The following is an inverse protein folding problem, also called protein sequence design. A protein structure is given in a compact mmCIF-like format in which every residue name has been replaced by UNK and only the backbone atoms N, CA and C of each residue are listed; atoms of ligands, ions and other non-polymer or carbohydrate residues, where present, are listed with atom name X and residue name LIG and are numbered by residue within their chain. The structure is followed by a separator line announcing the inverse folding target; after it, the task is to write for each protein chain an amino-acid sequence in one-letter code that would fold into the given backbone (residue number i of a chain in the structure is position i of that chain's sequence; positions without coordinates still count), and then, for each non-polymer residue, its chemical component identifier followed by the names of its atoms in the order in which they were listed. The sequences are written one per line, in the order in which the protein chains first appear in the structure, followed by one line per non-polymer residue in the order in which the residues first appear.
data_IF_276974725868
#
_entry.id   IF_276974725868
#
_cell.length_a   1.000
_cell.length_b   1.000
_cell.length_c   1.000
_cell.angle_alpha   90.00
_cell.angle_beta   90.00
_cell.angle_gamma   90.00
#
_symmetry.space_group_name_H-M   'P 1'
#
loop_
_entity.id
_entity.type
_entity.pdbx_description
1 polymer ?
#
# COMPACT_ATOMS: atom_id res chain seq x y z
N UNK A 1 46.65 -23.88 26.09
CA UNK A 1 47.10 -23.82 24.78
C UNK A 1 45.97 -24.82 24.48
N UNK A 2 45.17 -24.50 23.65
CA UNK A 2 43.90 -25.50 22.73
C UNK A 2 43.68 -24.37 22.05
N UNK A 3 45.02 -24.87 20.24
CA UNK A 3 44.29 -24.40 19.18
C UNK A 3 44.54 -25.25 18.48
N UNK A 4 43.69 -26.25 18.49
CA UNK A 4 43.73 -27.46 17.64
C UNK A 4 43.18 -28.42 17.22
N UNK A 5 42.18 -27.69 16.82
CA UNK A 5 40.99 -28.87 16.30
C UNK A 5 39.95 -28.54 15.21
N UNK A 6 39.94 -27.52 14.62
CA UNK A 6 38.70 -26.70 13.45
C UNK A 6 39.42 -26.64 12.56
N UNK A 7 40.89 -26.80 12.26
CA UNK A 7 41.11 -26.66 10.59
C UNK A 7 41.47 -28.18 9.87
N UNK A 8 41.00 -29.55 10.03
CA UNK A 8 41.20 -30.59 9.86
C UNK A 8 39.85 -30.97 8.90
N UNK A 9 38.75 -30.50 9.79
CA UNK A 9 37.37 -31.06 9.10
C UNK A 9 36.88 -30.59 7.49
N UNK A 10 37.48 -29.32 7.15
CA UNK A 10 37.26 -28.84 5.94
C UNK A 10 38.03 -29.29 4.92
N UNK A 11 39.46 -29.41 5.02
CA UNK A 11 40.49 -29.89 3.92
C UNK A 11 40.26 -31.47 3.52
N UNK A 12 39.50 -32.18 4.94
CA UNK A 12 39.05 -33.51 4.55
C UNK A 12 37.58 -33.47 3.60
N UNK A 13 36.76 -32.73 3.74
CA UNK A 13 35.47 -32.79 2.66
C UNK A 13 35.59 -32.33 1.03
N UNK A 14 36.66 -31.24 1.03
CA UNK A 14 37.51 -30.99 -0.23
C UNK A 14 37.92 -31.57 -0.74
N UNK A 15 39.05 -32.54 -0.11
CA UNK A 15 39.44 -34.00 -0.67
C UNK A 15 38.36 -35.16 -1.10
N UNK A 16 37.78 -35.18 -0.43
CA UNK A 16 36.91 -36.35 -0.81
C UNK A 16 35.73 -36.23 -2.01
N UNK A 17 35.77 -34.44 -2.01
CA UNK A 17 34.87 -34.03 -3.05
C UNK A 17 35.57 -33.97 -4.13
N UNK A 18 36.97 -33.74 -4.74
CA UNK A 18 38.00 -33.76 -5.22
C UNK A 18 38.22 -35.02 -6.24
N UNK A 19 37.96 -36.33 -4.97
CA UNK A 19 38.45 -37.72 -6.04
C UNK A 19 36.43 -38.19 -6.15
N UNK A 20 35.96 -37.44 -6.18
CA UNK A 20 34.27 -37.95 -6.31
C UNK A 20 34.31 -37.66 -7.51
N UNK A 21 35.10 -36.43 -8.14
CA UNK A 21 34.83 -35.42 -9.37
C UNK A 21 35.97 -36.57 -10.41
N UNK A 22 36.70 -36.87 -9.90
CA UNK A 22 37.46 -38.40 -11.40
C UNK A 22 37.12 -39.51 -11.41
N UNK A 23 35.82 -40.23 -11.40
CA UNK A 23 35.16 -41.46 -11.05
C UNK A 23 33.98 -41.46 -11.23
N UNK A 24 32.93 -39.97 -12.17
CA UNK A 24 31.70 -40.49 -12.15
C UNK A 24 31.38 -39.19 -13.47
N UNK A 25 30.42 -40.03 -14.27
CA UNK A 25 29.35 -38.93 -15.15
C UNK A 25 28.59 -38.46 -13.81
N UNK A 26 28.49 -37.29 -13.79
CA UNK A 26 27.04 -36.52 -13.05
C UNK A 26 26.73 -35.76 -13.84
N UNK A 27 25.31 -36.15 -14.49
CA UNK A 27 24.40 -35.34 -15.09
C UNK A 27 23.74 -34.49 -14.50
N UNK A 28 23.38 -34.54 -13.09
CA UNK A 28 23.03 -33.71 -12.08
C UNK A 28 23.35 -33.78 -10.55
N UNK A 29 23.67 -32.74 -10.00
CA UNK A 29 24.22 -32.99 -8.81
C UNK A 29 24.09 -31.82 -7.42
N UNK A 30 23.19 -31.15 -8.44
CA UNK A 30 22.27 -29.99 -7.86
C UNK A 30 21.05 -29.54 -8.34
N UNK A 31 20.03 -29.85 -7.25
CA UNK A 31 18.55 -29.47 -8.28
C UNK A 31 18.00 -28.38 -7.39
N UNK A 32 18.11 -26.98 -8.13
CA UNK A 32 17.77 -26.18 -7.30
C UNK A 32 16.82 -26.35 -6.72
N UNK A 33 16.64 -25.26 -5.81
CA UNK A 33 15.86 -25.38 -4.80
C UNK A 33 14.43 -24.92 -5.35
N UNK A 34 13.08 -25.54 -5.25
CA UNK A 34 12.07 -25.13 -5.96
C UNK A 34 11.93 -23.63 -5.43
N UNK A 35 11.85 -22.96 -6.39
CA UNK A 35 11.12 -21.30 -5.84
C UNK A 35 9.69 -21.69 -5.59
N UNK A 36 9.65 -20.48 -3.91
CA UNK A 36 7.99 -20.77 -3.34
C UNK A 36 7.18 -20.68 -4.59
N UNK A 37 5.78 -21.28 -4.12
CA UNK A 37 4.61 -20.87 -5.20
C UNK A 37 4.36 -19.58 -5.48
N UNK A 38 4.33 -19.13 -4.08
CA UNK A 38 3.46 -17.65 -4.03
C UNK A 38 4.70 -16.89 -2.88
N UNK A 39 4.94 -15.77 -3.10
CA UNK A 39 5.76 -15.54 -2.06
C UNK A 39 4.65 -14.23 -1.13
N UNK A 40 4.50 -14.26 0.31
CA UNK A 40 3.70 -13.04 0.83
C UNK A 40 4.10 -11.92 0.82
N UNK A 41 3.14 -11.16 0.56
CA UNK A 41 3.53 -9.34 0.15
C UNK A 41 3.25 -8.72 1.39
N UNK A 42 3.87 -8.09 2.04
CA UNK A 42 3.60 -6.79 3.12
C UNK A 42 1.85 -6.46 2.48
N UNK A 43 1.16 -6.77 3.52
CA UNK A 43 0.04 -6.37 3.51
C UNK A 43 -0.53 -5.42 4.92
N UNK A 44 -0.99 -4.72 5.48
CA UNK A 44 -1.49 -3.87 6.44
C UNK A 44 -2.87 -4.86 6.67
N UNK A 45 -3.51 -5.83 5.76
CA UNK A 45 -4.21 -6.66 6.36
C UNK A 45 -5.73 -6.23 6.18
N UNK A 46 -5.84 -4.57 5.81
CA UNK A 46 -7.29 -4.08 5.74
C UNK A 46 -7.77 -3.96 4.47
N UNK A 47 -8.79 -5.01 4.63
CA UNK A 47 -9.49 -5.09 3.41
C UNK A 47 -10.97 -4.82 3.84
N UNK A 48 -11.14 -4.13 4.46
CA UNK A 48 -12.64 -3.93 5.15
C UNK A 48 -13.17 -3.02 3.22
N UNK A 49 -14.20 -3.38 3.37
CA UNK A 49 -14.97 -3.08 1.95
C UNK A 49 -14.64 -3.84 0.43
N UNK A 50 -13.63 -4.62 0.80
CA UNK A 50 -12.74 -5.59 -0.56
C UNK A 50 -13.23 -6.69 -0.56
N UNK A 51 -13.74 -7.28 0.39
CA UNK A 51 -13.97 -8.74 0.50
C UNK A 51 -14.94 -9.67 -0.21
N UNK A 52 -15.81 -8.92 -0.71
CA UNK A 52 -16.62 -8.55 -1.64
C UNK A 52 -16.22 -9.33 -3.40
N UNK A 53 -15.81 -8.17 -3.56
CA UNK A 53 -14.50 -8.17 -4.86
C UNK A 53 -13.58 -9.43 -4.19
N UNK A 54 -12.61 -9.72 -3.33
CA UNK A 54 -12.22 -10.73 -3.42
C UNK A 54 -12.45 -11.95 -3.60
N UNK A 55 -13.66 -12.34 -3.13
CA UNK A 55 -14.60 -13.24 -2.98
C UNK A 55 -14.90 -13.45 -4.31
N UNK A 56 -15.12 -12.57 -4.87
CA UNK A 56 -15.62 -12.33 -6.76
C UNK A 56 -14.98 -13.08 -7.66
N UNK A 57 -13.34 -12.45 -7.32
CA UNK A 57 -12.10 -12.82 -7.67
C UNK A 57 -11.55 -13.85 -7.89
N UNK A 58 -11.59 -14.72 -6.27
CA UNK A 58 -11.52 -15.85 -6.08
C UNK A 58 -12.07 -17.15 -6.98
N UNK A 59 -13.75 -16.61 -6.83
CA UNK A 59 -15.12 -17.80 -7.41
C UNK A 59 -14.86 -17.68 -9.29
N UNK A 60 -13.79 -16.53 -9.90
CA UNK A 60 -13.79 -16.60 -11.02
C UNK A 60 -12.37 -17.73 -11.28
N UNK A 61 -11.43 -17.27 -10.69
CA UNK A 61 -10.24 -18.08 -10.57
C UNK A 61 -10.46 -19.82 -10.41
N UNK A 62 -10.88 -20.01 -10.00
CA UNK A 62 -11.72 -21.45 -10.23
C UNK A 62 -12.54 -22.08 -11.17
N UNK A 63 -13.01 -21.43 -11.86
CA UNK A 63 -13.60 -21.53 -13.11
C UNK A 63 -12.90 -21.80 -14.38
N UNK A 64 -12.82 -22.77 -15.28
CA UNK A 64 -12.30 -23.00 -16.18
C UNK A 64 -12.25 -22.37 -17.36
N UNK A 65 -13.31 -21.45 -17.69
CA UNK A 65 -13.86 -20.78 -18.82
C UNK A 65 -13.38 -19.42 -18.53
N UNK A 66 -12.31 -19.00 -17.08
CA UNK A 66 -12.08 -17.18 -17.40
C UNK A 66 -10.38 -17.77 -16.75
N UNK A 67 -9.77 -17.54 -18.08
CA UNK A 67 -8.23 -17.51 -17.90
C UNK A 67 -7.83 -15.89 -18.21
N UNK A 68 -8.57 -14.35 -18.02
CA UNK A 68 -8.12 -13.47 -17.83
C UNK A 68 -9.16 -12.66 -17.09
N UNK A 69 -8.12 -12.20 -16.10
CA UNK A 69 -9.37 -11.04 -15.08
C UNK A 69 -8.56 -9.92 -15.30
N UNK A 70 -9.52 -8.56 -15.30
CA UNK A 70 -9.43 -7.44 -15.57
C UNK A 70 -9.68 -6.74 -14.30
N UNK A 71 -9.20 -5.70 -13.35
CA UNK A 71 -9.22 -5.26 -12.26
C UNK A 71 -8.97 -3.82 -12.56
N UNK A 72 -10.34 -2.98 -12.70
CA UNK A 72 -10.23 -1.48 -13.52
C UNK A 72 -10.76 -0.74 -11.80
N UNK A 73 -10.31 0.71 -12.38
CA UNK A 73 -11.38 1.84 -11.59
C UNK A 73 -10.14 3.05 -11.23
N UNK A 74 -10.73 3.89 -10.41
CA UNK A 74 -9.66 4.74 -10.33
C UNK A 74 -8.24 4.84 -9.47
N UNK A 75 -7.72 6.07 -9.84
CA UNK A 75 -6.25 6.00 -9.16
C UNK A 75 -6.58 5.78 -7.32
N UNK A 76 -5.58 4.94 -7.07
CA UNK A 76 -6.04 5.26 -5.30
C UNK A 76 -7.23 4.58 -4.99
N UNK A 77 -8.21 4.06 -5.62
CA UNK A 77 -8.94 2.98 -5.07
C UNK A 77 -8.49 1.65 -4.46
N UNK A 78 -7.80 1.54 -4.60
CA UNK A 78 -7.36 -0.16 -3.73
C UNK A 78 -6.96 -0.85 -4.50
N UNK A 79 -6.93 -1.57 -5.88
CA UNK A 79 -7.06 -1.96 -7.06
C UNK A 79 -5.35 -3.05 -6.49
N UNK A 80 -4.57 -2.38 -6.03
CA UNK A 80 -3.12 -3.12 -5.95
C UNK A 80 -3.08 -3.64 -5.02
N UNK A 81 -3.78 -3.28 -3.51
CA UNK A 81 -3.87 -3.52 -2.35
C UNK A 81 -4.89 -5.00 -2.84
N UNK A 82 -6.27 -5.27 -3.06
CA UNK A 82 -6.75 -6.11 -3.36
C UNK A 82 -5.99 -7.36 -4.51
N UNK A 83 -5.12 -6.73 -5.34
CA UNK A 83 -4.23 -7.39 -6.12
C UNK A 83 -3.56 -8.77 -5.20
N UNK A 84 -2.68 -7.88 -3.92
CA UNK A 84 -1.96 -8.34 -3.07
C UNK A 84 -2.87 -9.11 -2.24
N UNK A 85 -3.50 -8.83 -2.14
CA UNK A 85 -4.45 -10.13 -1.00
C UNK A 85 -4.92 -10.98 -1.86
N UNK A 86 -5.19 -11.42 -3.17
CA UNK A 86 -5.01 -12.29 -4.18
C UNK A 86 -4.27 -13.34 -4.31
N UNK A 87 -2.79 -12.49 -4.18
CA UNK A 87 -1.36 -13.15 -3.98
C UNK A 87 -1.71 -13.91 -2.61
N UNK A 88 -1.42 -12.97 -1.51
CA UNK A 88 -1.56 -13.59 0.12
C UNK A 88 -2.22 -14.67 0.05
N UNK A 89 -3.68 -14.70 -0.30
CA UNK A 89 -4.79 -16.04 -0.54
C UNK A 89 -4.27 -17.09 -1.15
N UNK A 90 -3.26 -17.12 -2.24
CA UNK A 90 -2.70 -18.28 -2.61
C UNK A 90 -1.39 -18.89 -1.62
N UNK A 91 -0.95 -18.11 -0.78
CA UNK A 91 -0.10 -18.50 0.17
C UNK A 91 -1.06 -19.20 1.19
N UNK A 92 -1.85 -18.97 1.28
CA UNK A 92 -2.85 -19.50 2.89
C UNK A 92 -3.80 -20.82 2.55
N UNK A 93 -4.69 -21.10 1.27
CA UNK A 93 -5.12 -22.06 0.29
C UNK A 93 -4.44 -22.92 -0.36
N UNK A 94 -5.01 -23.89 -0.30
CA UNK A 94 -4.24 -25.42 -0.99
C UNK A 94 -5.30 -25.10 -2.54
N UNK A 95 -4.41 -25.16 -3.58
CA UNK A 95 -4.77 -24.83 -5.24
C UNK A 95 -3.31 -25.75 -5.86
N UNK A 96 -3.96 -26.14 -7.04
CA UNK A 96 -3.19 -26.97 -7.91
C UNK A 96 -2.44 -26.33 -8.86
N UNK A 97 -2.08 -24.84 -8.59
CA UNK A 97 -1.44 -23.87 -9.33
C UNK A 97 0.23 -24.46 -8.82
N UNK A 98 1.16 -24.68 -9.73
CA UNK A 98 2.46 -24.60 -9.88
C UNK A 98 3.37 -23.54 -9.42
N UNK A 99 3.06 -22.16 -9.83
CA UNK A 99 3.37 -21.32 -9.45
C UNK A 99 2.78 -19.66 -9.63
N UNK A 100 2.94 -18.90 -8.91
CA UNK A 100 2.30 -17.60 -8.32
C UNK A 100 3.40 -16.25 -8.97
N UNK A 101 2.95 -15.89 -9.77
CA UNK A 101 4.11 -14.72 -10.62
C UNK A 101 3.25 -13.31 -9.72
N UNK A 102 4.26 -12.44 -9.53
CA UNK A 102 3.72 -11.26 -9.26
C UNK A 102 4.45 -10.08 -10.47
N UNK A 103 4.36 -9.26 -11.50
CA UNK A 103 4.88 -8.08 -12.11
C UNK A 103 4.07 -7.07 -12.07
N UNK A 104 5.07 -6.15 -11.63
CA UNK A 104 4.44 -4.46 -11.71
C UNK A 104 5.13 -3.77 -12.94
N UNK A 105 4.39 -3.39 -13.99
CA UNK A 105 4.45 -3.08 -15.46
C UNK A 105 4.34 -1.26 -14.81
N UNK A 106 5.35 -0.66 -15.14
CA UNK A 106 5.51 0.48 -15.25
C UNK A 106 4.93 1.55 -16.31
N UNK A 107 4.62 2.50 -16.33
CA UNK A 107 4.19 3.61 -17.17
C UNK A 107 4.47 3.84 -18.44
N UNK A 108 5.90 3.30 -18.45
CA UNK A 108 6.70 3.02 -19.85
C UNK A 108 7.09 1.63 -19.85
N UNK A 109 6.06 0.99 -20.67
CA UNK A 109 6.06 -0.33 -20.93
C UNK A 109 7.88 -0.93 -21.29
N UNK A 110 8.14 -1.43 -20.24
CA UNK A 110 9.45 -2.40 -20.44
C UNK A 110 9.56 -3.76 -20.39
N UNK A 111 9.63 -4.21 -21.32
CA UNK A 111 9.59 -5.73 -21.70
C UNK A 111 10.13 -6.18 -21.45
N UNK A 112 11.66 -5.79 -21.15
CA UNK A 112 12.58 -6.46 -20.19
C UNK A 112 12.81 -6.44 -19.09
N UNK A 113 12.22 -5.70 -17.96
CA UNK A 113 11.83 -5.59 -17.17
C UNK A 113 11.07 -6.96 -16.39
N UNK A 114 9.65 -6.86 -17.69
CA UNK A 114 8.64 -7.82 -17.46
C UNK A 114 8.92 -9.00 -17.17
N UNK A 115 9.87 -9.46 -18.36
CA UNK A 115 10.69 -11.00 -18.40
C UNK A 115 11.23 -11.37 -17.40
N UNK A 116 12.36 -9.82 -16.61
CA UNK A 116 13.40 -10.00 -15.87
C UNK A 116 12.38 -10.37 -14.90
N UNK A 117 11.49 -10.00 -14.32
CA UNK A 117 10.87 -10.32 -12.84
C UNK A 117 10.01 -12.11 -12.99
N UNK A 118 9.52 -12.31 -14.36
CA UNK A 118 9.09 -13.30 -14.64
C UNK A 118 10.40 -14.77 -14.39
N UNK A 119 11.40 -14.32 -14.76
CA UNK A 119 12.88 -15.05 -14.98
C UNK A 119 13.24 -14.95 -13.32
N UNK A 120 13.40 -14.50 -12.60
CA UNK A 120 13.68 -14.02 -11.43
C UNK A 120 12.67 -14.83 -10.86
N UNK A 121 10.99 -15.00 -10.82
CA UNK A 121 10.38 -15.67 -10.31
C UNK A 121 10.81 -17.40 -10.24
N UNK A 122 10.99 -17.69 -11.63
CA UNK A 122 10.96 -19.08 -12.71
C UNK A 122 12.52 -20.03 -12.01
N UNK A 123 13.06 -18.65 -11.76
CA UNK A 123 14.71 -19.69 -11.12
C UNK A 123 15.75 -19.65 -12.36
N UNK A 124 15.41 -18.43 -13.22
CA UNK A 124 16.10 -18.93 -14.51
C UNK A 124 16.96 -17.71 -14.99
N UNK A 125 17.12 -16.36 -13.84
CA UNK A 125 17.35 -15.44 -13.89
C UNK A 125 19.14 -15.66 -13.55
N UNK A 126 19.93 -15.44 -14.30
CA UNK A 126 21.37 -15.79 -14.16
C UNK A 126 22.17 -15.07 -14.99
N UNK A 127 23.42 -15.11 -14.70
CA UNK A 127 24.55 -14.28 -15.71
C UNK A 127 24.28 -14.64 -17.18
N UNK A 128 23.76 -15.45 -18.00
CA UNK A 128 23.22 -16.18 -18.99
C UNK A 128 22.00 -15.41 -19.64
N UNK A 129 21.25 -15.61 -18.70
CA UNK A 129 19.99 -14.63 -18.68
C UNK A 129 20.34 -12.76 -19.07
N UNK A 130 20.66 -12.25 -18.21
CA UNK A 130 21.14 -11.35 -18.42
C UNK A 130 22.14 -10.20 -19.86
N UNK A 131 22.64 -11.83 -20.54
CA UNK A 131 23.55 -11.24 -21.21
C UNK A 131 22.56 -11.63 -22.43
N UNK A 132 21.49 -12.36 -22.67
CA UNK A 132 20.61 -12.86 -23.43
C UNK A 132 19.67 -11.78 -24.39
N UNK A 133 19.83 -11.88 -25.28
CA UNK A 133 18.37 -11.12 -26.27
C UNK A 133 17.02 -11.65 -25.51
N UNK A 134 16.44 -10.65 -25.86
CA UNK A 134 14.83 -10.97 -25.29
C UNK A 134 14.28 -11.84 -25.97
N UNK A 135 14.42 -11.93 -27.14
CA UNK A 135 13.84 -13.10 -27.54
C UNK A 135 14.13 -14.64 -27.07
N UNK A 136 15.45 -14.43 -26.37
CA UNK A 136 16.11 -15.84 -26.40
C UNK A 136 15.17 -16.05 -24.70
N UNK A 137 15.11 -14.74 -24.01
CA UNK A 137 13.87 -14.94 -23.21
C UNK A 137 12.82 -15.54 -22.77
N UNK A 138 12.16 -14.70 -24.21
CA UNK A 138 10.78 -15.31 -24.30
C UNK A 138 10.75 -16.54 -24.83
N UNK A 139 11.49 -17.37 -25.19
CA UNK A 139 11.44 -18.73 -25.49
C UNK A 139 11.64 -19.71 -24.55
N UNK A 140 12.65 -19.02 -23.60
CA UNK A 140 12.82 -19.75 -22.23
C UNK A 140 10.99 -19.89 -21.22
N UNK A 141 11.12 -18.66 -21.13
CA UNK A 141 9.42 -18.20 -20.21
C UNK A 141 8.58 -19.56 -20.63
N UNK A 142 9.03 -19.32 -22.55
CA UNK A 142 7.69 -19.75 -22.99
C UNK A 142 7.80 -22.01 -22.69
N UNK A 143 9.17 -21.93 -22.64
CA UNK A 143 9.35 -23.18 -22.67
C UNK A 143 8.87 -23.85 -21.24
N UNK A 144 9.08 -23.15 -20.20
CA UNK A 144 8.48 -23.05 -18.91
C UNK A 144 7.28 -23.28 -18.38
N UNK A 145 6.51 -22.14 -18.76
CA UNK A 145 5.67 -21.67 -18.73
C UNK A 145 4.48 -22.59 -19.06
N UNK A 146 4.58 -23.24 -20.79
CA UNK A 146 3.75 -24.15 -21.52
C UNK A 146 4.00 -25.87 -20.94
N UNK A 147 4.32 -25.90 -19.57
CA UNK A 147 4.35 -27.05 -18.39
C UNK A 147 3.88 -27.22 -17.61
N UNK A 148 3.29 -25.69 -17.02
CA UNK A 148 3.13 -25.55 -15.79
C UNK A 148 1.60 -24.53 -15.82
N UNK A 149 0.92 -25.25 -15.02
CA UNK A 149 -0.27 -24.33 -14.46
C UNK A 149 0.46 -23.08 -13.33
N UNK A 150 0.14 -22.02 -13.89
CA UNK A 150 0.50 -20.84 -12.98
C UNK A 150 -0.79 -19.90 -13.10
N UNK A 151 -0.50 -18.54 -11.98
CA UNK A 151 -0.93 -17.74 -12.14
C UNK A 151 -0.10 -16.15 -12.35
N UNK A 152 -0.62 -15.52 -13.09
CA UNK A 152 0.26 -13.99 -13.41
C UNK A 152 -0.25 -12.90 -13.01
N UNK A 153 0.19 -12.25 -11.91
CA UNK A 153 -0.62 -10.91 -11.22
C UNK A 153 0.29 -9.99 -12.17
N UNK A 154 -0.52 -8.93 -12.51
CA UNK A 154 0.32 -7.86 -13.20
C UNK A 154 -0.17 -6.57 -12.94
N UNK A 155 0.49 -5.81 -11.76
CA UNK A 155 0.14 -4.63 -11.10
C UNK A 155 0.53 -3.42 -12.22
N UNK A 156 -0.83 -2.62 -11.94
CA UNK A 156 0.02 -1.04 -12.39
C UNK A 156 -0.61 -1.08 -14.07
N UNK A 157 -1.28 -1.42 -14.70
CA UNK A 157 -0.98 -1.91 -16.49
C UNK A 157 -1.90 -0.17 -17.22
N UNK A 158 -0.71 0.32 -17.82
CA UNK A 158 -1.59 1.85 -18.48
C UNK A 158 -2.04 1.44 -19.80
N UNK A 159 -1.10 0.17 -20.52
CA UNK A 159 -1.43 0.06 -21.62
C UNK A 159 -1.56 -1.39 -22.10
N UNK A 160 -1.61 -1.99 -23.53
CA UNK A 160 -2.05 -3.33 -23.59
C UNK A 160 -0.53 -3.73 -23.48
N UNK A 161 -0.47 -4.84 -23.01
CA UNK A 161 0.93 -6.06 -23.21
C UNK A 161 0.25 -7.03 -23.73
N UNK A 162 1.65 -7.05 -24.74
CA UNK A 162 1.60 -7.59 -25.98
C UNK A 162 2.43 -9.38 -24.99
N UNK A 163 1.31 -10.50 -24.39
CA UNK A 163 1.58 -11.84 -23.58
C UNK A 163 2.64 -12.47 -24.81
N UNK A 164 2.15 -12.57 -26.03
CA UNK A 164 2.99 -13.50 -26.70
C UNK A 164 4.74 -12.95 -26.80
N UNK A 165 4.89 -11.59 -26.79
CA UNK A 165 5.88 -10.63 -26.95
C UNK A 165 6.57 -10.90 -25.79
N UNK A 166 5.85 -11.82 -24.44
CA UNK A 166 6.44 -12.01 -23.21
C UNK A 166 6.78 -13.35 -22.92
N UNK A 167 6.29 -13.94 -24.13
CA UNK A 167 6.71 -15.40 -24.19
C UNK A 167 5.26 -16.23 -23.07
N UNK A 168 4.40 -15.53 -23.00
CA UNK A 168 3.63 -15.99 -21.85
C UNK A 168 2.59 -16.89 -22.81
N UNK A 169 2.37 -18.23 -22.74
CA UNK A 169 1.46 -19.34 -23.40
C UNK A 169 -0.22 -19.12 -23.37
N UNK A 170 -0.78 -18.13 -24.38
CA UNK A 170 -2.03 -18.14 -24.36
C UNK A 170 -2.88 -19.26 -24.25
N UNK A 171 -2.63 -20.25 -24.93
CA UNK A 171 -3.35 -21.45 -25.18
C UNK A 171 -2.66 -22.94 -24.41
N UNK A 172 -2.87 -22.68 -22.79
CA UNK A 172 -1.81 -23.37 -22.51
C UNK A 172 -3.60 -24.90 -21.67
N UNK A 173 -3.34 -26.01 -21.61
CA UNK A 173 -3.98 -26.77 -21.89
C UNK A 173 -4.83 -27.23 -20.22
N UNK A 174 -3.80 -26.50 -19.11
CA UNK A 174 -4.10 -26.18 -17.91
C UNK A 174 -4.55 -25.49 -16.79
N UNK A 175 -5.47 -24.47 -17.95
CA UNK A 175 -6.35 -23.43 -17.23
C UNK A 175 -5.27 -22.24 -16.04
N UNK A 176 -4.26 -22.35 -16.58
CA UNK A 176 -3.69 -20.99 -16.23
C UNK A 176 -4.02 -19.27 -15.68
N UNK A 177 -3.95 -18.39 -15.39
CA UNK A 177 -4.58 -17.92 -15.03
C UNK A 177 -3.60 -16.29 -14.99
N UNK A 178 -4.46 -15.17 -15.71
CA UNK A 178 -3.77 -13.83 -15.52
C UNK A 178 -4.69 -12.77 -15.16
N UNK A 179 -4.19 -12.08 -13.77
CA UNK A 179 -5.03 -10.95 -13.54
C UNK A 179 -4.20 -10.00 -13.23
N UNK A 180 -4.94 -8.77 -13.62
CA UNK A 180 -4.52 -7.69 -13.77
C UNK A 180 -4.76 -6.57 -13.40
N UNK A 181 -4.27 -5.28 -13.07
CA UNK A 181 -4.88 -4.32 -12.43
C UNK A 181 -4.17 -3.01 -13.38
N UNK A 182 -5.54 -2.19 -13.74
CA UNK A 182 -5.42 -1.07 -14.56
C UNK A 182 -6.45 -0.14 -14.24
N UNK A 183 -5.89 1.48 -14.77
CA UNK A 183 -6.98 2.27 -14.61
C UNK A 183 -8.26 2.40 -15.46
N UNK A 184 -7.94 1.47 -16.57
CA UNK A 184 -8.63 1.90 -17.80
C UNK A 184 -9.29 0.81 -18.34
N UNK A 185 -10.47 0.86 -18.44
CA UNK A 185 -11.68 -0.11 -18.88
C UNK A 185 -11.22 -0.68 -20.53
N UNK A 186 -10.45 0.70 -20.98
CA UNK A 186 -10.22 0.17 -22.10
C UNK A 186 -8.95 -1.21 -22.12
N UNK A 187 -8.36 -0.67 -21.23
CA UNK A 187 -7.08 -1.62 -21.53
C UNK A 187 -7.57 -3.11 -20.93
N UNK A 188 -8.75 -3.54 -20.18
CA UNK A 188 -9.12 -4.87 -20.00
C UNK A 188 -9.92 -5.35 -21.17
N UNK A 189 -10.41 -4.52 -22.07
CA UNK A 189 -10.73 -5.14 -23.74
C UNK A 189 -9.67 -5.20 -24.67
N UNK A 190 -8.47 -4.19 -24.42
CA UNK A 190 -7.14 -4.69 -25.11
C UNK A 190 -6.56 -6.15 -24.91
N UNK A 191 -6.87 -6.93 -23.74
CA UNK A 191 -6.34 -7.82 -23.08
C UNK A 191 -7.48 -8.79 -23.51
N UNK A 192 -8.19 -8.47 -23.95
CA UNK A 192 -9.85 -9.55 -24.28
C UNK A 192 -9.32 -10.55 -22.88
N UNK A 193 -10.24 -9.40 -21.36
CA UNK A 193 -10.28 -10.27 -20.69
C UNK A 193 -11.50 -10.73 -20.19
N UNK A 194 -11.62 -11.93 -19.94
CA UNK A 194 -13.11 -12.59 -20.08
C UNK A 194 -13.62 -12.24 -19.01
N UNK A 195 -13.13 -12.19 -17.96
CA UNK A 195 -13.69 -11.09 -16.73
C UNK A 195 -13.43 -9.56 -16.50
N UNK A 196 -14.19 -8.79 -15.94
CA UNK A 196 -14.09 -7.74 -15.86
C UNK A 196 -14.68 -7.38 -14.46
N UNK A 197 -14.17 -6.50 -13.12
CA UNK A 197 -14.56 -6.03 -12.01
C UNK A 197 -14.05 -4.43 -12.24
N UNK A 198 -14.89 -3.45 -11.88
CA UNK A 198 -15.01 -2.34 -11.49
C UNK A 198 -14.30 -2.50 -9.79
N UNK A 199 -13.01 -2.04 -9.28
CA UNK A 199 -13.05 -1.80 -7.87
C UNK A 199 -13.15 -0.25 -7.55
N UNK A 200 -14.50 0.04 -7.47
CA UNK A 200 -15.22 1.64 -6.92
C UNK A 200 -15.40 2.19 -5.52
N UNK A 201 -15.01 2.99 -5.47
CA UNK A 201 -14.98 3.48 -3.97
C UNK A 201 -15.64 2.94 -3.08
N UNK A 202 -15.16 2.85 -1.82
CA UNK A 202 -15.55 2.14 -0.34
C UNK A 202 -17.24 3.06 -0.15
N UNK A 203 -17.90 2.43 -0.18
CA UNK A 203 -19.35 3.08 0.59
C UNK A 203 -18.72 3.94 2.04
N UNK A 204 -20.06 4.82 2.12
CA UNK A 204 -19.79 5.68 3.49
C UNK A 204 -19.27 4.89 4.42
N UNK A 205 -19.92 4.43 4.58
CA UNK A 205 -20.02 3.30 5.95
C UNK A 205 -18.56 2.56 6.06
N UNK A 206 -18.35 1.78 5.37
CA UNK A 206 -16.99 1.14 5.13
C UNK A 206 -15.68 2.32 5.26
N UNK A 207 -15.85 2.91 4.27
CA UNK A 207 -14.84 4.41 4.11
C UNK A 207 -14.51 4.76 5.62
N UNK A 208 -15.51 4.50 5.96
CA UNK A 208 -15.63 5.73 7.04
C UNK A 208 -14.71 4.73 8.49
N UNK A 209 -15.29 3.54 8.45
CA UNK A 209 -14.97 2.19 9.28
C UNK A 209 -12.92 1.73 8.78
N UNK A 210 -12.92 2.61 7.46
CA UNK A 210 -11.22 2.34 7.12
C UNK A 210 -10.38 3.81 7.89
N UNK A 211 -11.49 4.62 7.42
CA UNK A 211 -10.79 5.85 7.99
C UNK A 211 -10.40 5.61 9.60
N UNK A 212 -11.47 5.63 10.51
CA UNK A 212 -11.02 5.42 12.05
C UNK A 212 -10.34 4.52 12.09
N UNK A 213 -9.94 3.19 11.74
CA UNK A 213 -8.60 2.22 11.98
C UNK A 213 -7.35 3.07 11.36
N UNK A 214 -7.46 3.73 10.75
CA UNK A 214 -6.34 4.82 10.15
C UNK A 214 -6.14 5.86 10.86
N UNK A 215 -6.88 6.20 11.90
CA UNK A 215 -6.91 7.69 12.42
C UNK A 215 -6.68 7.49 14.02
N UNK A 216 -8.13 6.17 14.35
CA UNK A 216 -8.00 5.67 15.44
C UNK A 216 -7.12 5.03 15.98
N UNK A 217 -5.59 4.93 16.32
CA UNK A 217 -4.93 4.47 16.87
C UNK A 217 -4.69 4.63 18.33
N UNK A 218 -6.11 3.90 18.83
CA UNK A 218 -5.99 3.78 20.75
C UNK A 218 -4.61 4.03 20.22
N UNK A 219 -3.55 4.93 21.46
CA UNK A 219 -2.48 4.82 22.08
C UNK A 219 -3.08 4.58 23.29
N UNK A 220 -2.75 3.01 23.40
CA UNK A 220 -2.77 2.98 25.12
C UNK A 220 -1.84 3.24 25.73
N UNK A 221 -2.66 3.91 26.50
CA UNK A 221 -2.45 5.22 27.67
C UNK A 221 -1.93 4.22 29.48
N UNK A 222 -2.35 2.65 29.34
CA UNK A 222 -1.85 1.98 29.99
C UNK A 222 -0.43 1.92 30.75
N UNK A 223 0.47 2.47 30.40
CA UNK A 223 1.89 2.68 30.50
C UNK A 223 2.04 4.26 30.89
N UNK A 224 0.84 4.42 32.17
CA UNK A 224 1.29 5.43 33.62
C UNK A 224 2.39 4.98 34.46
N UNK A 225 3.39 4.44 34.63
CA UNK A 225 4.33 4.47 35.39
C UNK A 225 5.40 2.97 35.53
N UNK A 226 5.81 2.39 34.76
CA UNK A 226 6.99 2.12 34.49
C UNK A 226 8.18 2.66 33.43
N UNK A 227 9.26 2.80 34.26
CA UNK A 227 10.42 3.15 33.43
C UNK A 227 10.99 2.12 32.93
N UNK A 228 11.28 2.54 31.73
CA UNK A 228 12.11 0.89 30.66
C UNK A 228 13.19 1.71 30.65
N UNK A 229 14.59 1.67 31.29
CA UNK A 229 15.46 2.17 30.85
C UNK A 229 16.06 1.21 29.30
N UNK A 230 16.00 2.11 28.49
CA UNK A 230 16.69 1.87 26.95
C UNK A 230 16.73 3.11 26.71
N UNK A 231 17.93 3.91 25.78
CA UNK A 231 18.63 4.53 25.88
C UNK A 231 18.15 5.49 24.33
N UNK A 232 16.51 5.10 23.76
CA UNK A 232 16.11 5.73 22.77
C UNK A 232 14.46 6.25 23.59
N UNK A 233 14.49 7.58 23.53
CA UNK A 233 13.60 8.40 23.94
C UNK A 233 11.93 7.28 23.67
N UNK A 234 10.80 6.75 23.91
CA UNK A 234 9.88 6.18 23.44
C UNK A 234 8.98 6.94 22.73
N UNK A 235 8.76 8.00 22.93
CA UNK A 235 8.31 9.36 22.40
C UNK A 235 8.33 9.19 20.99
N UNK A 236 10.21 9.09 20.82
CA UNK A 236 10.37 9.73 19.31
C UNK A 236 10.33 8.20 18.05
N UNK A 237 10.25 6.72 18.97
CA UNK A 237 9.24 6.05 18.38
C UNK A 237 8.10 5.78 17.94
N UNK A 238 6.88 6.52 18.74
CA UNK A 238 5.40 6.73 18.05
C UNK A 238 5.06 7.72 16.99
N UNK A 239 6.67 8.88 17.38
CA UNK A 239 6.25 10.01 16.22
C UNK A 239 6.57 9.58 14.83
N UNK A 240 7.43 8.68 14.50
CA UNK A 240 7.86 8.32 13.29
C UNK A 240 7.23 7.00 12.52
N UNK A 241 6.22 6.56 13.24
CA UNK A 241 5.47 6.01 12.53
C UNK A 241 4.08 6.06 12.09
N UNK A 242 3.76 7.59 12.54
CA UNK A 242 2.24 7.57 12.28
C UNK A 242 1.98 8.18 10.84
N UNK A 243 0.80 8.08 10.09
CA UNK A 243 -0.23 7.79 9.13
C UNK A 243 0.32 9.42 8.76
N UNK A 244 1.04 10.19 7.92
CA UNK A 244 1.19 11.34 7.10
C UNK A 244 0.33 11.07 5.69
N UNK A 245 -1.17 12.24 5.90
CA UNK A 245 -1.53 12.11 4.65
C UNK A 245 -0.94 13.50 3.70
N UNK A 246 0.09 13.21 3.30
CA UNK A 246 0.86 14.13 2.57
C UNK A 246 0.50 14.72 1.30
N UNK A 247 -0.55 14.19 0.78
CA UNK A 247 -1.62 14.16 -0.73
C UNK A 247 -2.74 14.68 -0.42
N UNK A 248 -3.51 14.65 0.80
CA UNK A 248 -4.14 15.40 1.20
C UNK A 248 -4.57 17.17 0.89
N UNK A 249 -4.98 17.60 0.38
CA UNK A 249 -5.21 19.33 0.24
C UNK A 249 -6.65 20.09 0.50
N UNK A 250 -7.49 19.25 0.41
CA UNK A 250 -8.58 19.86 0.58
C UNK A 250 -9.41 18.62 1.28
N UNK A 251 -10.10 19.40 2.58
CA UNK A 251 -11.22 18.27 3.12
C UNK A 251 -12.64 19.05 3.35
N UNK A 252 -13.51 17.81 3.05
CA UNK A 252 -14.88 18.44 3.67
C UNK A 252 -15.19 17.34 4.31
N UNK A 253 -15.61 17.81 5.49
CA UNK A 253 -16.77 17.32 6.35
C UNK A 253 -17.94 17.89 5.96
N UNK A 254 -18.98 17.35 6.34
CA UNK A 254 -20.35 17.06 6.49
C UNK A 254 -21.05 16.44 6.95
N UNK A 255 -21.81 16.88 7.38
CA UNK A 255 -23.18 15.88 8.17
C UNK A 255 -22.83 14.74 8.87
N UNK A 256 -21.50 15.16 9.95
CA UNK A 256 -20.89 13.96 10.48
C UNK A 256 -21.12 13.91 11.90
N UNK A 257 -22.18 12.97 11.81
CA UNK A 257 -23.32 12.89 13.63
C UNK A 257 -22.20 12.57 14.56
N UNK A 258 -21.51 11.69 14.36
CA UNK A 258 -21.02 11.04 15.05
C UNK A 258 -19.48 11.43 15.86
N UNK A 259 -18.78 12.55 14.93
CA UNK A 259 -17.55 13.15 14.90
C UNK A 259 -16.98 14.21 15.88
N UNK A 260 -16.61 13.94 16.79
CA UNK A 260 -16.47 14.77 17.82
C UNK A 260 -14.96 15.49 17.55
N UNK A 261 -14.15 14.86 16.67
CA UNK A 261 -13.01 16.38 16.87
C UNK A 261 -12.39 15.65 15.46
N UNK A 262 -11.70 16.37 14.79
CA UNK A 262 -10.91 15.79 13.51
C UNK A 262 -9.37 15.83 13.92
N UNK A 263 -8.73 15.65 15.16
CA UNK A 263 -7.18 15.53 15.52
C UNK A 263 -6.35 14.84 14.63
N UNK A 264 -6.91 14.47 13.47
CA UNK A 264 -6.06 13.70 12.59
C UNK A 264 -5.33 14.57 11.50
N UNK A 265 -6.30 15.66 11.00
CA UNK A 265 -5.73 16.90 10.74
C UNK A 265 -4.66 17.83 11.20
N UNK A 266 -3.83 17.07 11.73
CA UNK A 266 -2.36 17.26 12.35
C UNK A 266 -1.57 16.84 11.85
N UNK A 267 -1.68 15.58 10.79
CA UNK A 267 -1.11 14.63 10.20
C UNK A 267 -1.16 14.80 8.71
N UNK A 268 -2.16 16.15 8.29
CA UNK A 268 -2.19 16.27 7.02
C UNK A 268 -1.49 17.56 6.40
N UNK A 269 -0.21 17.93 6.66
CA UNK A 269 0.82 19.00 6.83
C UNK A 269 0.48 19.44 5.20
N UNK A 270 -0.15 19.60 4.28
CA UNK A 270 -0.27 19.98 2.96
C UNK A 270 -1.70 20.27 2.87
N UNK A 271 -2.62 20.78 4.01
CA UNK A 271 -3.96 20.98 3.83
C UNK A 271 -3.98 22.64 3.63
N UNK A 272 -4.71 22.44 2.66
CA UNK A 272 -4.85 23.80 1.55
C UNK A 272 -6.18 24.36 1.68
N UNK A 273 -7.17 23.65 1.68
CA UNK A 273 -8.54 23.91 2.20
C UNK A 273 -9.47 23.00 3.11
N UNK A 274 -9.89 23.67 4.18
CA UNK A 274 -10.36 22.49 5.13
C UNK A 274 -12.28 23.33 5.02
N UNK A 275 -12.92 22.26 5.38
CA UNK A 275 -14.68 22.60 5.47
C UNK A 275 -15.22 22.00 6.33
N UNK A 276 -15.72 22.12 7.38
CA UNK A 276 -16.67 21.46 8.45
C UNK A 276 -18.09 21.98 8.43
N UNK A 277 -19.03 21.37 7.89
CA UNK A 277 -20.40 21.98 8.02
C UNK A 277 -21.24 20.82 8.75
N UNK A 278 -22.54 20.93 9.84
CA UNK A 278 -23.28 20.25 9.73
C UNK A 278 -23.04 18.82 11.25
N UNK A 279 -21.81 19.20 11.40
CA UNK A 279 -21.44 18.36 12.80
C UNK A 279 -21.79 18.59 14.14
N UNK A 280 -23.18 18.06 14.33
CA UNK A 280 -24.03 18.57 15.91
C UNK A 280 -23.40 18.17 17.05
N UNK A 281 -22.00 16.81 16.95
CA UNK A 281 -21.45 16.68 18.16
C UNK A 281 -20.05 17.22 18.18
N UNK A 282 -19.59 17.56 17.25
CA UNK A 282 -18.13 18.24 17.30
C UNK A 282 -18.32 19.40 18.07
N UNK A 283 -17.21 19.23 19.10
CA UNK A 283 -17.48 20.35 20.09
C UNK A 283 -15.47 21.05 19.76
N UNK A 284 -14.51 20.62 19.12
CA UNK A 284 -13.11 20.82 18.96
C UNK A 284 -12.53 20.43 18.02
N UNK A 285 -12.47 21.23 16.83
CA UNK A 285 -11.76 21.05 15.42
C UNK A 285 -10.51 19.77 15.99
N UNK A 286 -9.31 20.36 16.81
CA UNK A 286 -8.15 19.85 16.64
C UNK A 286 -8.88 19.81 18.77
N UNK A 287 -8.78 18.69 19.07
CA UNK A 287 -8.65 18.66 20.33
C UNK A 287 -7.32 18.50 21.21
N UNK A 288 -7.28 18.96 22.24
CA UNK A 288 -5.64 19.14 23.08
C UNK A 288 -5.71 17.75 23.69
N UNK A 289 -5.54 16.94 23.36
CA UNK A 289 -4.91 15.44 23.73
C UNK A 289 -3.45 15.89 24.72
N UNK A 290 -3.11 15.14 25.45
CA UNK A 290 -1.61 15.01 26.21
C UNK A 290 -0.75 14.67 24.92
N UNK A 291 -0.70 15.61 23.53
CA UNK A 291 0.53 15.64 23.03
C UNK A 291 1.11 16.58 23.34
N UNK A 292 1.17 17.61 24.28
CA UNK A 292 1.70 18.87 24.38
C UNK A 292 3.00 18.49 25.51
N UNK A 293 3.02 17.44 26.19
CA UNK A 293 3.63 17.46 27.37
C UNK A 293 4.91 16.78 27.50
N UNK A 294 4.94 15.61 26.28
CA UNK A 294 5.72 15.26 25.78
C UNK A 294 7.02 15.89 24.32
N UNK A 295 6.94 16.96 23.91
CA UNK A 295 7.78 17.58 22.89
C UNK A 295 8.33 18.85 23.84
N UNK A 296 9.22 18.91 24.38
CA UNK A 296 9.89 19.84 24.94
C UNK A 296 11.40 19.87 23.98
N UNK A 297 11.54 18.89 23.04
CA UNK A 297 12.90 19.27 22.20
C UNK A 297 12.91 18.80 20.67
N UNK A 298 11.51 18.47 20.11
CA UNK A 298 11.02 18.05 18.90
C UNK A 298 10.16 18.76 18.44
N UNK A 299 10.24 19.64 16.78
CA UNK A 299 9.03 20.12 16.06
C UNK A 299 7.62 19.98 16.19
N UNK A 300 7.11 20.54 16.98
CA UNK A 300 5.47 21.00 16.79
C UNK A 300 5.36 20.89 15.42
N UNK A 301 4.18 19.80 14.56
CA UNK A 301 3.68 20.18 13.68
C UNK A 301 2.98 21.12 13.41
N UNK A 302 3.14 22.33 13.02
CA UNK A 302 2.42 23.56 12.85
C UNK A 302 0.96 23.59 11.88
N UNK A 303 -0.17 22.80 12.87
CA UNK A 303 -1.53 22.60 11.72
C UNK A 303 -1.42 24.32 10.84
N UNK A 304 -2.10 24.22 9.90
CA UNK A 304 -2.73 24.82 9.18
C UNK A 304 -1.34 25.97 8.42
N UNK A 305 -0.27 25.24 8.52
CA UNK A 305 0.53 26.56 7.89
C UNK A 305 0.54 26.81 6.49
N UNK A 306 -0.22 25.82 5.48
CA UNK A 306 -0.37 26.14 4.19
C UNK A 306 -2.36 26.17 3.92
N UNK A 307 -2.68 26.33 4.91
CA UNK A 307 -4.46 26.78 5.12
C UNK A 307 -4.60 27.73 4.35
N UNK A 308 -5.36 27.91 3.42
CA UNK A 308 -5.88 29.10 2.33
C UNK A 308 -7.32 28.90 2.58
N UNK A 309 -8.27 28.23 2.71
CA UNK A 309 -9.38 28.37 3.20
C UNK A 309 -10.09 27.27 4.33
N UNK A 310 -10.37 28.27 5.01
CA UNK A 310 -11.16 28.00 6.50
C UNK A 310 -12.83 27.96 6.68
N UNK A 311 -13.37 27.18 6.21
CA UNK A 311 -14.78 26.83 6.26
C UNK A 311 -15.30 26.50 7.82
N UNK A 312 -16.35 27.42 8.42
CA UNK A 312 -16.90 26.68 9.34
C UNK A 312 -18.67 26.59 9.39
N UNK A 313 -19.08 25.66 9.47
CA UNK A 313 -20.82 25.63 9.37
C UNK A 313 -21.54 25.10 10.39
N UNK A 314 -23.00 25.87 11.10
CA UNK A 314 -23.63 24.64 11.78
C UNK A 314 -23.22 23.75 12.49
N UNK A 315 -22.37 24.21 13.58
CA UNK A 315 -21.71 23.44 14.40
C UNK A 315 -22.27 23.94 15.84
N UNK A 316 -23.12 23.58 16.32
CA UNK A 316 -23.67 24.08 17.13
C UNK A 316 -23.17 24.21 18.44
N UNK A 317 -22.11 23.21 19.30
CA UNK A 317 -21.53 22.73 20.26
C UNK A 317 -19.91 22.81 19.51
N UNK A 318 -19.36 23.65 19.02
CA UNK A 318 -17.76 23.60 18.86
C UNK A 318 -17.38 25.00 19.35
N UNK A 319 -16.57 24.94 20.24
CA UNK A 319 -16.11 25.87 21.63
C UNK A 319 -15.07 26.21 20.96
N UNK A 320 -13.65 25.58 20.53
CA UNK A 320 -12.76 25.80 19.98
C UNK A 320 -12.20 25.34 18.91
N UNK A 321 -11.47 25.71 17.66
CA UNK A 321 -10.72 25.01 16.90
C UNK A 321 -9.36 24.27 16.85
N UNK A 322 -8.44 25.53 18.07
CA UNK A 322 -7.21 24.84 18.25
C UNK A 322 -7.10 25.46 19.74
N UNK A 323 -6.76 24.87 20.72
CA UNK A 323 -6.16 25.62 22.11
C UNK A 323 -4.94 26.75 21.72
N UNK A 324 -4.03 26.43 21.17
CA UNK A 324 -2.78 27.30 21.10
C UNK A 324 -3.30 28.40 19.97
N UNK A 325 -2.84 29.70 20.16
CA UNK A 325 -3.30 30.75 19.05
C UNK A 325 -1.59 30.25 17.46
N UNK A 326 -2.16 30.25 16.66
CA UNK A 326 -1.65 29.63 15.61
C UNK A 326 -1.43 30.56 14.83
N UNK A 327 -0.35 30.52 13.76
CA UNK A 327 -0.27 32.10 12.54
C UNK A 327 -0.96 30.92 11.60
N UNK A 328 -1.52 31.75 10.85
CA UNK A 328 -2.42 31.32 9.64
C UNK A 328 -1.72 31.69 8.32
N UNK A 329 -0.57 31.82 7.96
CA UNK A 329 0.11 32.35 7.08
C UNK A 329 -0.24 32.43 5.71
N UNK A 330 -1.30 31.23 5.29
CA UNK A 330 -1.29 31.78 3.70
C UNK A 330 -3.22 31.72 3.79
N UNK A 331 -3.45 31.99 4.97
CA UNK A 331 -5.27 31.77 4.76
C UNK A 331 -5.52 33.06 4.24
N UNK A 332 -6.55 32.58 3.01
CA UNK A 332 -6.95 33.55 2.09
C UNK A 332 -8.54 33.92 2.75
N UNK A 333 -9.35 32.46 3.19
CA UNK A 333 -10.77 32.77 3.37
C UNK A 333 -11.26 31.91 4.95
N UNK A 334 -11.84 33.08 5.53
CA UNK A 334 -12.23 32.78 6.77
C UNK A 334 -13.71 32.85 6.64
N UNK A 335 -14.73 31.71 6.89
CA UNK A 335 -15.68 32.04 6.87
C UNK A 335 -15.87 31.32 8.05
N UNK A 336 -17.15 31.72 9.13
CA UNK A 336 -17.39 31.16 10.30
C UNK A 336 -19.43 31.25 10.22
N UNK A 337 -20.21 30.52 10.22
CA UNK A 337 -21.82 30.66 10.40
C UNK A 337 -22.12 29.91 11.14
N UNK A 338 -23.12 30.25 12.22
CA UNK A 338 -23.91 29.36 13.00
C UNK A 338 -23.25 28.40 13.96
N UNK A 339 -21.88 28.61 14.43
CA UNK A 339 -21.15 28.41 15.73
C UNK A 339 -21.30 28.67 17.13
N UNK A 340 -22.15 29.28 17.75
CA UNK A 340 -23.15 29.74 18.59
C UNK A 340 -21.94 29.61 19.62
N UNK A 341 -21.15 28.48 19.86
CA UNK A 341 -20.56 28.17 21.22
C UNK A 341 -19.14 28.80 20.94
N UNK A 342 -18.31 28.91 19.65
CA UNK A 342 -17.13 29.38 19.19
C UNK A 342 -16.81 30.68 19.39
N UNK A 343 -16.12 30.67 21.12
CA UNK A 343 -15.95 31.93 22.00
C UNK A 343 -14.54 32.86 20.86
N UNK A 344 -13.65 31.97 20.75
CA UNK A 344 -12.71 32.47 19.97
C UNK A 344 -11.32 31.80 18.57
N UNK A 345 -11.14 32.97 17.95
CA UNK A 345 -10.77 31.96 17.02
C UNK A 345 -8.53 31.71 17.24
N UNK A 346 -8.60 31.19 16.81
CA UNK A 346 -6.64 30.71 17.49
C UNK A 346 -5.80 31.33 16.26
N UNK A 347 -6.48 32.73 16.17
CA UNK A 347 -5.07 33.57 15.38
C UNK A 347 -4.32 34.31 16.41
N UNK A 348 -3.07 34.38 16.07
CA UNK A 348 -2.08 34.80 16.53
C UNK A 348 -1.83 36.25 15.85
N UNK A 349 -0.59 37.29 16.41
CA UNK A 349 -0.94 38.88 15.88
C UNK A 349 -0.08 38.62 14.58
N UNK A 350 0.97 37.86 13.98
CA UNK A 350 1.29 37.41 12.60
C UNK A 350 -0.83 37.43 11.70
N UNK A 351 -1.49 36.97 11.84
CA UNK A 351 -2.63 36.72 10.89
C UNK A 351 -3.71 37.89 10.70
N UNK A 352 -3.32 38.76 11.06
CA UNK A 352 -3.83 40.06 11.19
C UNK A 352 -3.46 40.64 9.94
N UNK A 353 -2.32 40.70 9.45
CA UNK A 353 -1.72 41.58 7.82
C UNK A 353 -2.45 41.19 6.85
N UNK A 354 -3.42 40.48 6.29
CA UNK A 354 -3.80 41.03 5.34
C UNK A 354 -5.38 40.26 4.61
N UNK A 355 -6.86 39.97 6.00
CA UNK A 355 -7.67 39.41 6.01
C UNK A 355 -8.96 40.29 5.79
N UNK A 356 -9.78 40.60 4.58
CA UNK A 356 -11.17 40.76 4.45
C UNK A 356 -12.06 39.67 5.58
N UNK A 357 -12.51 40.21 6.80
CA UNK A 357 -13.59 39.52 7.42
C UNK A 357 -14.81 39.65 6.63
N UNK A 358 -15.95 38.95 6.33
CA UNK A 358 -16.92 38.99 6.30
C UNK A 358 -17.97 38.43 7.57
N UNK A 359 -18.03 39.19 8.49
CA UNK A 359 -18.90 39.01 9.50
C UNK A 359 -20.24 38.04 9.70
#
# INVERSE_FOLDING_TARGET
MYVGSIFCKGLLKKQYAANLKSKGVFEEVAQRLPSPLATVRPSEGIIMGMKNNLCEIWGHLEKEDVGIIGLYGLGGVGKTTLLTEVNNKFVNTTHDFDVVIWVTVSSNLDLDQVQDDIGKKMGLYDEIWKNKRPEGNKEDICGVLSKKKFVLLLDDMWERLDLLEVGIPLQNKQNSKIVFTTRSKRVCGQMDAHKTIEVECLPWGEAWDLFQKKVDWEIDWSVEGKEIETSNNPIDFHIRNRPCFHSLRRVFIDNCKRLKNAKWILFAPNIESLSISSCENMEEVISAGAWMEATEKGKIPKPFAKLNHLMLGRLPKLKSIYHNPLPFPCLVVLDVRECPELKKLPLNSDSAKEHRTAM
#
